data_IF_746162577470
#
_entry.id   IF_746162577470
#
_cell.length_a   1.000
_cell.length_b   1.000
_cell.length_c   1.000
_cell.angle_alpha   90.00
_cell.angle_beta   90.00
_cell.angle_gamma   90.00
#
_symmetry.space_group_name_H-M   'P 1'
#
loop_
_entity.id
_entity.type
_entity.pdbx_description
1 polymer ?
#
# COMPACT_ATOMS: atom_id res chain seq x y z
N UNK A 1 -15.81 -3.81 -25.89
CA UNK A 1 -15.34 -4.10 -24.88
C UNK A 1 -14.84 -3.45 -23.53
N UNK A 2 -15.04 -4.08 -22.14
CA UNK A 2 -15.76 -3.18 -21.17
C UNK A 2 -14.21 -3.80 -19.93
N UNK A 3 -13.29 -3.12 -19.14
CA UNK A 3 -12.44 -3.63 -18.19
C UNK A 3 -12.84 -4.35 -17.20
N UNK A 4 -13.90 -4.59 -16.80
CA UNK A 4 -14.89 -5.23 -15.91
C UNK A 4 -14.94 -7.15 -16.42
N UNK A 5 -15.35 -6.90 -17.52
CA UNK A 5 -15.18 -8.48 -18.29
C UNK A 5 -13.62 -9.28 -18.43
N UNK A 6 -12.61 -8.68 -18.30
CA UNK A 6 -11.18 -8.91 -18.38
C UNK A 6 -10.48 -9.81 -17.25
N UNK A 7 -11.46 -9.63 -15.92
CA UNK A 7 -10.77 -10.33 -14.72
C UNK A 7 -12.30 -10.57 -13.67
N UNK A 8 -11.98 -11.92 -12.89
CA UNK A 8 -12.54 -12.18 -12.06
C UNK A 8 -11.92 -12.06 -10.67
N UNK A 9 -12.73 -11.93 -9.74
CA UNK A 9 -12.14 -11.62 -8.01
C UNK A 9 -11.64 -13.19 -7.71
N UNK A 10 -10.32 -13.18 -7.15
CA UNK A 10 -9.79 -14.54 -6.62
C UNK A 10 -10.97 -15.07 -5.55
N UNK A 11 -11.29 -16.51 -5.19
CA UNK A 11 -12.18 -17.07 -4.31
C UNK A 11 -11.99 -16.71 -2.98
N UNK A 12 -11.07 -16.36 -2.68
CA UNK A 12 -10.65 -16.12 -1.35
C UNK A 12 -11.03 -14.63 -0.73
N UNK A 13 -11.96 -13.76 -1.47
CA UNK A 13 -12.30 -12.49 -1.30
C UNK A 13 -13.20 -12.30 -2.11
N UNK A 14 -14.17 -13.00 -2.45
CA UNK A 14 -15.56 -13.29 -2.61
C UNK A 14 -16.64 -12.72 -1.53
N UNK A 15 -16.73 -12.52 -0.67
CA UNK A 15 -17.29 -12.58 0.76
C UNK A 15 -18.19 -11.31 1.37
N UNK A 16 -16.79 -10.10 0.30
CA UNK A 16 -17.35 -8.96 -0.01
C UNK A 16 -18.55 -8.23 0.65
N UNK A 17 -18.14 -7.92 2.02
CA UNK A 17 -19.32 -7.85 3.07
C UNK A 17 -19.70 -6.58 2.83
N UNK A 18 -19.01 -5.70 2.54
CA UNK A 18 -19.47 -4.08 1.97
C UNK A 18 -20.98 -4.33 0.98
N UNK A 19 -21.25 -5.58 0.43
CA UNK A 19 -22.17 -5.51 -0.51
C UNK A 19 -24.08 -5.51 -0.03
N UNK A 20 -23.40 -5.81 1.38
CA UNK A 20 -24.99 -5.44 2.50
C UNK A 20 -25.17 -4.08 2.56
N UNK A 21 -24.24 -3.38 2.82
CA UNK A 21 -24.57 -1.96 2.67
C UNK A 21 -25.17 -1.07 1.44
N UNK A 22 -26.17 0.22 1.71
CA UNK A 22 -26.57 0.49 0.33
C UNK A 22 -25.35 1.10 -0.82
N UNK A 23 -25.25 0.62 -1.56
CA UNK A 23 -24.91 1.03 -3.07
C UNK A 23 -24.22 1.62 -3.24
N UNK A 24 -24.72 3.15 -2.85
CA UNK A 24 -24.83 4.63 -3.13
C UNK A 24 -24.03 5.23 -1.77
N UNK A 25 -24.14 4.01 -0.37
CA UNK A 25 -23.21 4.32 0.65
C UNK A 25 -22.07 3.94 0.54
N UNK A 26 -21.91 2.47 0.18
CA UNK A 26 -20.69 1.62 -0.04
C UNK A 26 -19.32 2.15 -0.32
N UNK A 27 -18.46 1.84 0.26
CA UNK A 27 -17.13 2.89 -0.10
C UNK A 27 -16.47 2.49 -1.32
N UNK A 28 -15.57 3.26 -2.18
CA UNK A 28 -15.15 2.67 -3.35
C UNK A 28 -13.97 1.71 -3.02
N UNK A 29 -14.17 0.39 -3.71
CA UNK A 29 -13.41 -0.88 -3.26
C UNK A 29 -12.66 -1.35 -4.53
N UNK A 30 -12.45 -0.80 -5.61
CA UNK A 30 -12.03 -1.41 -6.64
C UNK A 30 -11.17 -0.37 -7.68
N UNK A 31 -9.94 -0.55 -7.93
CA UNK A 31 -9.35 0.36 -8.57
C UNK A 31 -8.35 -0.09 -9.84
N UNK A 32 -8.19 0.55 -11.43
CA UNK A 32 -7.96 -0.09 -12.17
C UNK A 32 -6.45 0.98 -11.88
N UNK A 33 -5.20 0.52 -11.71
CA UNK A 33 -3.98 1.24 -11.39
C UNK A 33 -2.81 0.73 -12.38
N UNK A 34 -2.75 2.42 -13.42
CA UNK A 34 -1.50 1.83 -14.30
C UNK A 34 -0.79 3.62 -13.68
N UNK A 35 0.60 3.22 -13.90
CA UNK A 35 1.30 4.36 -14.27
C UNK A 35 3.16 3.77 -14.63
N UNK A 36 3.87 5.45 -14.74
CA UNK A 36 5.22 4.81 -15.51
C UNK A 36 5.68 4.45 -14.04
N UNK A 37 7.42 4.60 -14.68
CA UNK A 37 8.28 4.10 -13.08
C UNK A 37 8.53 4.99 -12.73
N UNK A 38 8.49 5.11 -10.64
CA UNK A 38 8.48 5.47 -10.35
C UNK A 38 7.40 6.15 -9.41
N UNK A 39 6.01 6.27 -10.60
CA UNK A 39 4.63 6.08 -9.46
C UNK A 39 4.59 4.97 -8.58
N UNK A 40 3.88 5.57 -7.03
CA UNK A 40 3.82 4.41 -6.69
C UNK A 40 2.49 5.27 -5.43
N UNK A 41 2.22 4.10 -4.38
CA UNK A 41 1.20 4.79 -3.14
C UNK A 41 2.47 4.86 -1.87
N UNK A 42 1.94 6.15 -1.51
CA UNK A 42 2.70 6.01 0.03
C UNK A 42 2.55 5.10 1.25
N UNK A 43 3.48 4.60 2.02
CA UNK A 43 3.19 3.83 3.14
C UNK A 43 1.81 4.37 3.77
N UNK A 44 0.83 3.48 3.76
CA UNK A 44 -0.19 3.81 4.57
C UNK A 44 -1.01 2.09 4.65
N UNK A 45 -2.28 2.64 5.92
CA UNK A 45 -3.32 1.62 5.70
C UNK A 45 -4.28 1.65 5.43
N UNK A 46 -4.94 0.49 5.06
CA UNK A 46 -6.12 0.92 4.05
C UNK A 46 -7.08 0.71 4.76
N UNK A 47 -8.13 1.93 4.62
CA UNK A 47 -9.25 2.63 5.16
C UNK A 47 -10.16 1.43 5.88
N UNK A 48 -10.75 1.58 7.39
CA UNK A 48 -11.69 0.68 7.73
C UNK A 48 -11.74 -0.71 8.37
N UNK A 49 -10.67 -0.36 8.04
CA UNK A 49 -9.51 -2.09 8.58
C UNK A 49 -9.78 -2.98 7.94
N UNK A 50 -9.57 -2.68 5.96
CA UNK A 50 -10.18 -4.09 5.16
C UNK A 50 -8.68 -4.20 4.97
N UNK A 51 -8.75 -5.71 4.67
CA UNK A 51 -7.94 -6.50 3.52
C UNK A 51 -7.98 -6.01 2.09
N UNK A 52 -6.68 -6.00 1.68
CA UNK A 52 -6.82 -5.80 0.06
C UNK A 52 -6.22 -6.99 -0.52
N UNK A 53 -6.65 -7.25 -2.04
CA UNK A 53 -5.21 -7.83 -3.16
C UNK A 53 -4.94 -7.41 -4.14
N UNK A 54 -3.92 -7.06 -4.39
CA UNK A 54 -3.21 -6.47 -5.35
C UNK A 54 -2.82 -7.70 -7.04
N UNK A 55 -3.33 -7.41 -8.19
CA UNK A 55 -3.01 -8.69 -9.13
C UNK A 55 -1.98 -7.60 -9.82
N UNK A 56 -0.35 -7.60 -9.92
CA UNK A 56 -0.21 -6.95 -10.98
C UNK A 56 -0.14 -7.54 -12.24
N UNK A 57 -0.47 -7.55 -13.44
CA UNK A 57 -0.56 -7.79 -14.85
C UNK A 57 0.67 -7.57 -15.44
N UNK A 58 1.05 -6.27 -15.36
CA UNK A 58 2.50 -5.92 -16.48
C UNK A 58 3.14 -4.96 -15.10
N UNK A 59 4.26 -5.29 -15.43
CA UNK A 59 5.39 -4.76 -14.97
C UNK A 59 6.11 -5.10 -13.56
N UNK A 60 6.74 -4.60 -12.54
CA UNK A 60 6.99 -4.97 -11.45
C UNK A 60 6.81 -4.05 -10.73
N UNK A 61 6.57 -4.21 -9.26
CA UNK A 61 6.37 -3.50 -7.91
C UNK A 61 7.07 -3.92 -6.77
N UNK A 62 7.54 -3.37 -6.27
CA UNK A 62 8.65 -3.43 -4.75
C UNK A 62 7.57 -2.84 -3.53
N UNK A 63 7.48 -3.79 -3.10
CA UNK A 63 6.52 -3.50 -1.65
C UNK A 63 7.16 -3.79 -0.36
N UNK A 64 6.85 -3.19 0.70
CA UNK A 64 7.49 -3.16 2.31
C UNK A 64 6.17 -2.64 2.93
N UNK A 65 6.31 -4.05 3.71
CA UNK A 65 4.87 -3.89 4.81
C UNK A 65 5.47 -4.27 6.16
N UNK A 66 4.79 -3.10 7.06
CA UNK A 66 5.73 -3.05 8.27
C UNK A 66 4.60 -3.50 9.19
N UNK A 67 4.49 -3.81 10.53
CA UNK A 67 3.54 -4.24 11.58
C UNK A 67 2.49 -2.98 11.72
N UNK A 68 1.17 -3.26 11.97
CA UNK A 68 0.64 -2.08 12.30
C UNK A 68 0.59 -1.21 13.77
N UNK A 69 1.22 -1.95 14.68
CA UNK A 69 2.05 -1.28 15.61
C UNK A 69 2.96 -0.68 15.66
N UNK A 70 3.45 -0.56 14.77
CA UNK A 70 5.11 0.33 14.89
C UNK A 70 4.51 1.81 14.95
N UNK A 71 5.03 2.15 15.55
CA UNK A 71 5.14 4.11 16.03
C UNK A 71 5.49 4.87 14.61
N UNK A 72 4.30 5.75 14.36
CA UNK A 72 4.14 6.71 12.81
C UNK A 72 5.57 7.74 12.87
N UNK A 73 6.34 7.64 13.63
CA UNK A 73 7.59 8.04 14.36
C UNK A 73 8.79 7.46 13.42
N UNK A 74 8.80 6.37 13.36
CA UNK A 74 9.91 5.64 12.54
C UNK A 74 9.28 5.16 10.93
N UNK A 75 8.05 5.36 10.61
CA UNK A 75 7.48 4.75 9.36
C UNK A 75 7.10 5.83 8.75
N UNK A 76 7.41 7.13 8.89
CA UNK A 76 6.88 8.46 8.15
C UNK A 76 8.31 9.53 8.17
N UNK A 77 8.71 10.12 7.06
CA UNK A 77 9.77 10.85 7.18
C UNK A 77 9.78 11.55 8.06
N UNK A 78 11.05 11.61 8.50
CA UNK A 78 11.34 12.99 9.87
C UNK A 78 10.83 14.55 8.88
N UNK A 79 10.85 15.84 9.96
CA UNK A 79 10.34 16.71 9.61
C UNK A 79 11.78 17.36 8.61
N UNK A 80 12.86 17.11 8.77
CA UNK A 80 14.55 16.91 8.15
C UNK A 80 14.19 16.30 6.51
N UNK A 81 13.38 15.18 6.07
CA UNK A 81 13.66 14.34 5.15
C UNK A 81 12.20 14.80 4.64
N UNK A 82 11.27 15.42 4.84
CA UNK A 82 10.00 15.68 4.01
C UNK A 82 9.96 16.59 2.69
N UNK A 83 11.15 17.51 2.70
CA UNK A 83 11.51 17.99 1.43
C UNK A 83 9.77 18.64 0.73
N UNK A 84 9.65 18.99 -0.41
CA UNK A 84 8.42 19.53 -1.36
C UNK A 84 7.19 18.46 -1.08
N UNK A 85 7.44 17.02 -1.29
CA UNK A 85 6.55 15.88 -1.55
C UNK A 85 7.31 15.10 -0.64
N UNK A 86 6.56 14.79 0.80
CA UNK A 86 6.36 14.26 1.75
C UNK A 86 5.75 12.98 1.65
N UNK A 87 4.69 13.09 1.10
CA UNK A 87 3.78 12.39 1.08
C UNK A 87 4.20 11.20 -0.27
N UNK A 88 4.75 11.27 -0.85
CA UNK A 88 5.14 10.38 -1.85
C UNK A 88 6.02 9.26 -1.84
N UNK A 89 5.95 8.26 -2.29
CA UNK A 89 6.24 6.90 -2.20
C UNK A 89 7.79 6.95 -2.55
N UNK A 90 8.48 8.00 -3.62
CA UNK A 90 9.75 7.67 -3.93
C UNK A 90 10.42 8.53 -2.42
N UNK A 91 9.65 9.74 -1.86
CA UNK A 91 10.21 10.13 -0.85
C UNK A 91 10.89 9.26 0.07
N UNK A 92 9.74 8.44 0.38
CA UNK A 92 9.37 7.05 1.45
C UNK A 92 10.76 6.13 1.23
N UNK A 93 11.04 6.20 -0.19
CA UNK A 93 12.53 4.98 -0.65
C UNK A 93 13.46 5.29 -0.48
N UNK A 94 14.19 6.75 -0.82
CA UNK A 94 15.18 7.58 -0.69
C UNK A 94 15.07 8.10 0.71
N UNK A 95 14.02 7.55 1.87
CA UNK A 95 14.73 8.30 3.27
C UNK A 95 14.08 7.20 3.83
N UNK A 96 13.08 6.95 4.69
CA UNK A 96 12.39 6.02 5.76
C UNK A 96 13.07 4.68 5.07
N UNK A 97 13.29 3.97 4.14
CA UNK A 97 13.59 2.84 3.40
C UNK A 97 14.77 2.81 3.73
N UNK A 98 15.93 3.40 3.60
CA UNK A 98 17.27 3.07 4.17
C UNK A 98 17.61 2.94 5.61
N UNK A 99 16.65 3.20 6.49
CA UNK A 99 16.77 2.93 7.62
C UNK A 99 16.54 1.49 8.52
N UNK A 100 15.22 1.20 7.34
CA UNK A 100 14.80 -0.30 7.50
C UNK A 100 15.43 -1.16 7.42
N UNK A 101 16.83 -1.14 6.67
CA UNK A 101 17.97 -1.72 5.95
C UNK A 101 18.95 -1.80 7.17
N UNK A 102 19.30 -0.64 8.17
CA UNK A 102 19.65 -1.05 9.11
C UNK A 102 19.51 -2.11 9.88
N UNK A 103 20.78 -2.44 11.03
CA UNK A 103 20.93 -3.05 11.83
C UNK A 103 19.95 -2.14 13.35
N UNK A 104 19.77 -1.38 13.22
CA UNK A 104 19.47 -0.38 14.59
C UNK A 104 17.74 0.00 13.69
N UNK A 105 17.18 -1.07 12.96
CA UNK A 105 16.35 -1.09 12.89
C UNK A 105 14.99 -1.77 13.97
N UNK A 106 14.05 -1.93 14.78
CA UNK A 106 13.87 -1.97 15.79
C UNK A 106 13.16 -3.46 15.39
N UNK A 107 13.76 -4.78 15.96
CA UNK A 107 13.93 -5.88 15.81
C UNK A 107 12.20 -6.66 16.02
N UNK A 108 11.50 -5.58 17.28
CA UNK A 108 10.20 -5.82 17.53
C UNK A 108 8.97 -5.70 16.11
N UNK A 109 9.44 -4.62 15.06
CA UNK A 109 8.60 -4.54 13.99
C UNK A 109 9.29 -5.33 12.35
N UNK A 110 9.83 -6.33 12.23
CA UNK A 110 10.13 -6.95 11.51
C UNK A 110 9.00 -6.57 10.07
N UNK A 111 10.28 -6.02 9.20
CA UNK A 111 9.43 -5.87 7.77
C UNK A 111 9.87 -6.75 6.75
N UNK A 112 8.34 -7.00 6.03
CA UNK A 112 8.32 -8.16 4.95
C UNK A 112 8.37 -7.45 3.85
N UNK A 113 9.42 -7.54 2.75
CA UNK A 113 9.49 -7.02 1.38
C UNK A 113 8.88 -8.30 0.49
N UNK A 114 8.84 -7.66 -0.84
CA UNK A 114 8.17 -8.47 -1.70
C UNK A 114 8.65 -7.79 -3.10
N UNK A 115 8.58 -8.59 -4.40
CA UNK A 115 9.30 -7.69 -5.57
C UNK A 115 8.91 -8.28 -6.71
#
# INVERSE_FOLDING_TARGET
MKLIDDYVAPHLFRDHLFDYTDHRKRPPYRWFVMGPARSSAAIHVDPLGTSAWNAPIRGHKRWVLIPLDAPRTIVKPSQAERGKHPDEAVTWFMTVYNRVLLPSWPKEYPVIEAR
#
